data_IF_258454583446
#
_entry.id   IF_258454583446
#
_cell.length_a   1.000
_cell.length_b   1.000
_cell.length_c   1.000
_cell.angle_alpha   90.00
_cell.angle_beta   90.00
_cell.angle_gamma   90.00
#
_symmetry.space_group_name_H-M   'P 1'
#
loop_
_entity.id
_entity.type
_entity.pdbx_description
1 polymer ?
#
# COMPACT_ATOMS: atom_id res chain seq x y z
N UNK A 1 -28.82 18.17 -18.48
CA UNK A 1 -28.33 19.13 -18.21
C UNK A 1 -28.71 20.29 -17.02
N UNK A 2 -27.66 20.12 -15.88
CA UNK A 2 -27.14 20.75 -14.63
C UNK A 2 -26.07 20.16 -14.06
N UNK A 3 -24.53 20.70 -14.33
CA UNK A 3 -23.86 20.89 -13.81
C UNK A 3 -23.31 21.51 -11.84
N UNK A 4 -23.73 20.62 -10.94
CA UNK A 4 -23.13 21.26 -9.57
C UNK A 4 -21.46 20.82 -9.22
N UNK A 5 -20.57 21.09 -9.76
CA UNK A 5 -19.07 21.70 -9.61
C UNK A 5 -19.31 21.47 -7.87
N UNK A 6 -18.98 20.76 -7.07
CA UNK A 6 -18.70 20.69 -5.86
C UNK A 6 -17.64 19.96 -4.90
N UNK A 7 -16.37 20.62 -5.62
CA UNK A 7 -15.02 20.11 -4.99
C UNK A 7 -14.99 20.59 -3.55
N UNK A 8 -15.15 19.85 -2.99
CA UNK A 8 -15.31 19.69 -1.34
C UNK A 8 -13.82 19.41 -1.08
N UNK A 9 -13.31 20.96 -0.68
CA UNK A 9 -11.86 21.02 0.70
C UNK A 9 -11.13 19.62 0.44
N UNK A 10 -9.66 19.79 -0.33
CA UNK A 10 -8.57 19.41 -0.01
C UNK A 10 -8.04 19.73 1.70
N UNK A 11 -8.82 18.82 2.53
CA UNK A 11 -7.62 19.14 3.89
C UNK A 11 -6.39 18.55 3.35
N UNK A 12 -5.07 19.23 2.76
CA UNK A 12 -3.95 19.58 3.17
C UNK A 12 -3.67 19.61 4.33
N UNK A 13 -3.70 18.98 5.51
CA UNK A 13 -2.42 19.09 6.62
C UNK A 13 -1.11 19.45 6.27
N UNK A 14 -0.80 20.28 6.08
CA UNK A 14 0.42 21.19 6.35
C UNK A 14 0.99 20.06 7.29
N UNK A 15 1.69 19.11 7.48
CA UNK A 15 2.64 18.54 8.52
C UNK A 15 3.93 19.64 8.79
N UNK A 16 3.47 20.45 10.19
CA UNK A 16 4.12 20.76 10.81
C UNK A 16 5.61 20.21 11.25
N UNK A 17 6.66 20.66 10.42
CA UNK A 17 8.17 20.81 10.22
C UNK A 17 8.80 20.56 11.68
N UNK A 18 8.37 19.41 12.67
CA UNK A 18 8.93 19.11 13.93
C UNK A 18 10.35 18.42 13.26
N UNK A 19 11.26 19.22 13.88
CA UNK A 19 12.93 18.56 13.81
C UNK A 19 12.65 17.58 14.89
N UNK A 20 11.90 16.17 14.90
CA UNK A 20 11.81 15.71 15.90
C UNK A 20 12.07 14.17 15.13
N UNK A 21 13.32 13.46 15.03
CA UNK A 21 13.61 11.68 15.00
C UNK A 21 12.84 11.33 13.35
N UNK A 22 13.45 11.21 12.73
CA UNK A 22 12.65 10.52 11.31
C UNK A 22 11.86 8.89 11.84
N UNK A 23 12.58 8.34 12.77
CA UNK A 23 11.72 7.14 13.48
C UNK A 23 10.11 7.35 13.82
N UNK A 24 9.88 8.36 14.59
CA UNK A 24 8.89 8.73 15.36
C UNK A 24 7.61 9.50 14.25
N UNK A 25 8.18 9.52 12.65
CA UNK A 25 7.06 9.77 11.52
C UNK A 25 5.64 8.81 11.53
N UNK A 26 5.05 9.86 11.47
CA UNK A 26 3.34 8.97 11.42
C UNK A 26 3.23 7.71 10.48
N UNK A 27 4.21 7.97 9.11
CA UNK A 27 4.62 7.28 8.47
C UNK A 27 5.11 5.87 8.69
N UNK A 28 5.81 5.94 9.84
CA UNK A 28 6.46 4.74 10.15
C UNK A 28 5.82 4.06 11.04
N UNK A 29 5.04 4.78 12.10
CA UNK A 29 4.20 4.50 13.21
C UNK A 29 2.97 3.78 12.34
N UNK A 30 2.57 4.04 11.53
CA UNK A 30 1.15 3.55 10.41
C UNK A 30 2.13 2.06 10.32
N UNK A 31 3.07 2.63 9.42
CA UNK A 31 3.65 1.23 8.62
C UNK A 31 3.56 0.13 9.95
N UNK A 32 4.71 0.18 10.69
CA UNK A 32 4.38 -0.51 11.91
C UNK A 32 3.35 -1.51 12.47
N UNK A 33 1.95 -0.62 12.03
CA UNK A 33 0.68 -1.67 12.76
C UNK A 33 0.30 -2.30 11.39
N UNK A 34 0.13 -1.68 10.49
CA UNK A 34 -0.50 -2.11 9.46
C UNK A 34 0.45 -2.60 8.22
N UNK A 35 1.71 -2.37 8.11
CA UNK A 35 2.52 -2.99 7.12
C UNK A 35 2.61 -2.00 6.48
N UNK A 36 3.50 -2.15 5.48
CA UNK A 36 3.97 -1.02 4.26
C UNK A 36 3.43 -0.73 3.34
N UNK A 37 2.15 -2.26 2.82
CA UNK A 37 1.65 -2.66 1.72
C UNK A 37 0.51 -1.93 2.06
N UNK A 38 -0.10 -1.39 3.62
CA UNK A 38 -1.44 -0.89 3.87
C UNK A 38 -1.44 1.20 3.38
N UNK A 39 -0.40 1.23 3.51
CA UNK A 39 -0.23 2.92 3.25
C UNK A 39 -0.08 3.14 1.74
N UNK A 40 -1.16 4.48 1.45
CA UNK A 40 -1.52 5.02 0.13
C UNK A 40 -0.06 5.12 -0.74
N UNK A 41 -0.37 4.79 -2.36
CA UNK A 41 0.84 5.11 -3.05
C UNK A 41 1.56 6.39 -2.81
N UNK A 42 0.58 7.35 -2.55
CA UNK A 42 1.39 8.82 -2.60
C UNK A 42 2.46 8.28 -1.29
N UNK A 43 2.22 8.17 -0.40
CA UNK A 43 3.18 7.91 0.79
C UNK A 43 3.92 6.80 0.85
N UNK A 44 4.40 6.29 -0.13
CA UNK A 44 5.27 5.45 -0.64
C UNK A 44 6.37 6.04 -1.08
N UNK A 45 6.59 7.14 -1.15
CA UNK A 45 7.94 7.82 -1.62
C UNK A 45 8.77 8.12 0.24
N UNK A 46 7.71 9.06 0.27
CA UNK A 46 7.77 9.55 1.54
C UNK A 46 8.48 8.39 2.78
N UNK A 47 7.41 7.75 2.49
CA UNK A 47 8.25 6.13 3.64
C UNK A 47 9.82 5.63 3.46
N UNK A 48 10.17 5.80 1.98
CA UNK A 48 10.76 5.61 1.55
C UNK A 48 12.49 6.51 1.97
N UNK A 49 12.12 7.68 2.10
CA UNK A 49 12.89 8.50 2.45
C UNK A 49 13.12 8.78 3.52
N UNK A 50 11.82 8.96 4.79
CA UNK A 50 11.91 8.84 5.81
C UNK A 50 12.70 7.24 6.85
N UNK A 51 12.30 6.05 6.00
CA UNK A 51 12.92 4.94 6.77
C UNK A 51 14.21 4.81 6.52
N UNK A 52 14.76 5.61 5.14
CA UNK A 52 16.40 5.25 4.73
C UNK A 52 17.26 6.44 6.24
N UNK A 53 16.31 7.39 6.50
CA UNK A 53 16.95 8.28 7.30
C UNK A 53 16.98 8.21 8.70
N UNK A 54 15.71 6.87 9.24
CA UNK A 54 15.72 6.49 10.31
C UNK A 54 16.57 5.32 10.59
N UNK A 55 17.20 4.50 9.57
CA UNK A 55 18.24 3.96 9.34
C UNK A 55 19.80 4.60 9.49
N UNK A 56 20.20 5.63 9.13
CA UNK A 56 21.23 5.89 8.92
C UNK A 56 21.26 6.91 10.53
N UNK A 57 20.57 6.86 11.22
CA UNK A 57 19.87 7.02 12.54
C UNK A 57 20.27 6.31 13.88
N UNK A 58 20.27 5.03 13.03
CA UNK A 58 20.37 3.55 13.94
C UNK A 58 19.23 3.33 14.42
N UNK A 59 18.00 3.45 13.68
CA UNK A 59 16.93 2.90 13.98
C UNK A 59 16.69 1.24 12.78
N UNK A 60 17.51 0.95 12.24
CA UNK A 60 17.72 -0.47 11.57
C UNK A 60 16.67 -1.42 12.18
N UNK A 61 16.91 -1.46 13.04
CA UNK A 61 16.09 -3.05 14.01
C UNK A 61 14.50 -2.36 14.12
N UNK A 62 14.08 -1.15 14.13
CA UNK A 62 12.46 -0.91 14.04
C UNK A 62 11.96 -1.19 12.66
N UNK A 63 12.98 -0.86 11.79
CA UNK A 63 12.40 -0.77 9.83
C UNK A 63 12.55 -2.70 9.99
N UNK A 64 13.51 -3.05 10.62
CA UNK A 64 13.44 -4.69 10.12
C UNK A 64 12.03 -5.39 11.06
N UNK A 65 11.95 -5.14 12.15
CA UNK A 65 10.37 -5.25 13.07
C UNK A 65 9.78 -4.93 12.03
N UNK A 66 9.27 -4.67 11.45
CA UNK A 66 8.37 -3.60 10.42
C UNK A 66 8.21 -4.98 9.62
N UNK A 67 9.44 -5.29 8.84
CA UNK A 67 9.55 -5.81 7.90
C UNK A 67 9.35 -7.39 8.06
N UNK A 68 10.07 -8.07 9.40
CA UNK A 68 9.19 -9.62 9.84
C UNK A 68 7.95 -9.39 10.18
N UNK A 69 7.30 -8.39 10.53
CA UNK A 69 6.51 -8.49 11.21
C UNK A 69 4.82 -8.53 9.81
N UNK A 70 5.76 -7.84 8.75
CA UNK A 70 5.02 -8.26 7.58
C UNK A 70 5.03 -9.68 6.66
N UNK A 71 6.33 -10.01 7.40
CA UNK A 71 6.84 -11.68 6.11
C UNK A 71 5.82 -12.06 7.14
N UNK A 72 5.58 -12.12 8.38
CA UNK A 72 4.66 -13.35 9.18
C UNK A 72 3.33 -13.32 8.91
N UNK A 73 2.59 -11.82 9.21
CA UNK A 73 1.36 -11.57 8.37
C UNK A 73 1.06 -12.19 7.05
N UNK A 74 1.98 -11.86 6.31
CA UNK A 74 1.91 -12.48 4.35
C UNK A 74 1.55 -14.00 4.68
N UNK A 75 2.89 -14.72 5.53
CA UNK A 75 3.09 -15.76 5.65
C UNK A 75 1.49 -16.47 5.65
N UNK A 76 1.62 -16.13 7.56
CA UNK A 76 0.07 -16.91 7.59
C UNK A 76 -1.11 -16.85 6.92
N UNK A 77 -1.61 -15.42 6.11
CA UNK A 77 -2.25 -15.32 4.99
C UNK A 77 -2.18 -16.09 3.83
N UNK A 78 -0.60 -16.34 3.64
CA UNK A 78 -0.20 -17.44 2.12
C UNK A 78 -1.03 -18.90 2.75
N UNK A 79 -0.95 -19.31 3.58
CA UNK A 79 -1.34 -21.11 4.21
C UNK A 79 -3.07 -20.62 3.73
N UNK A 80 -3.88 -19.84 3.74
CA UNK A 80 -5.28 -19.81 3.16
C UNK A 80 -5.52 -19.25 2.20
N UNK A 81 -4.40 -19.24 0.89
CA UNK A 81 -4.25 -18.72 -0.25
C UNK A 81 -5.06 -17.57 -0.28
N UNK A 82 -5.10 -16.66 0.43
CA UNK A 82 -6.11 -15.14 0.64
C UNK A 82 -5.64 -14.32 -0.31
N UNK A 83 -6.14 -13.75 -1.15
CA UNK A 83 -5.81 -12.77 -1.64
C UNK A 83 -6.20 -12.89 -3.27
N UNK A 84 -6.14 -11.47 -4.01
CA UNK A 84 -6.12 -11.64 -5.69
C UNK A 84 -5.13 -12.36 -6.53
N UNK A 85 -4.00 -12.61 -5.63
CA UNK A 85 -3.00 -13.36 -6.09
C UNK A 85 -2.98 -15.21 -5.94
N UNK A 86 -4.32 -15.19 -5.55
CA UNK A 86 -4.49 -16.90 -5.37
C UNK A 86 -4.67 -17.31 -6.77
N UNK A 87 -4.27 -18.86 -6.91
CA UNK A 87 -4.78 -19.50 -7.69
C UNK A 87 -5.57 -19.50 -8.34
N UNK A 88 -7.07 -19.51 -7.33
CA UNK A 88 -8.42 -19.34 -7.71
C UNK A 88 -8.23 -17.89 -8.43
N UNK A 89 -7.96 -16.95 -7.35
CA UNK A 89 -7.81 -15.47 -8.01
C UNK A 89 -7.45 -15.48 -9.74
N UNK A 90 -6.06 -16.17 -9.75
CA UNK A 90 -5.64 -16.25 -10.83
C UNK A 90 -6.86 -16.93 -12.57
N UNK A 91 -6.87 -17.96 -12.22
CA UNK A 91 -7.99 -18.83 -12.88
C UNK A 91 -9.20 -18.05 -13.58
N UNK A 92 -9.55 -17.48 -12.33
CA UNK A 92 -11.06 -16.94 -12.40
C UNK A 92 -10.96 -15.72 -13.11
N UNK A 93 -9.58 -14.79 -13.02
CA UNK A 93 -9.44 -13.33 -13.94
C UNK A 93 -9.08 -13.94 -15.57
N UNK A 94 -8.39 -14.86 -15.40
CA UNK A 94 -8.35 -15.37 -16.74
C UNK A 94 -9.54 -15.74 -17.91
N UNK A 95 -10.27 -16.60 -17.29
CA UNK A 95 -11.70 -17.11 -17.90
C UNK A 95 -12.01 -15.94 -17.62
N UNK A 96 -12.59 -14.74 -17.32
CA UNK A 96 -13.24 -13.31 -17.17
C UNK A 96 -12.21 -12.82 -18.45
N UNK A 97 -11.24 -12.39 -18.67
CA UNK A 97 -10.69 -12.13 -19.51
C UNK A 97 -10.45 -12.61 -21.07
N UNK A 98 -10.51 -14.02 -20.61
CA UNK A 98 -10.97 -14.66 -22.26
C UNK A 98 -12.55 -14.83 -22.98
N UNK A 99 -13.31 -14.54 -21.79
CA UNK A 99 -14.55 -14.17 -22.12
C UNK A 99 -14.90 -13.01 -22.83
N UNK A 100 -14.41 -11.48 -22.16
CA UNK A 100 -14.27 -10.45 -22.54
C UNK A 100 -13.90 -10.00 -23.96
N UNK A 101 -12.50 -10.83 -23.74
CA UNK A 101 -11.59 -10.32 -25.21
C UNK A 101 -12.52 -11.18 -26.41
N UNK A 102 -13.11 -11.95 -26.10
CA UNK A 102 -14.02 -13.16 -26.97
C UNK A 102 -14.75 -12.27 -27.30
N UNK A 103 -15.96 -11.88 -26.66
CA UNK A 103 -16.85 -10.74 -26.95
C UNK A 103 -16.55 -9.61 -27.41
N UNK A 104 -15.14 -9.13 -27.59
CA UNK A 104 -15.06 -7.64 -28.75
C UNK A 104 -14.48 -8.44 -29.46
N UNK A 105 -13.69 -9.55 -30.14
CA UNK A 105 -13.49 -9.88 -31.41
C UNK A 105 -14.61 -10.86 -31.82
N UNK A 106 -15.31 -11.73 -31.48
CA UNK A 106 -16.50 -12.02 -31.93
C UNK A 106 -17.61 -10.71 -32.83
N UNK A 107 -17.39 -9.57 -31.97
CA UNK A 107 -18.59 -8.56 -32.94
C UNK A 107 -17.53 -7.97 -34.25
N UNK A 108 -17.56 -8.76 -34.80
CA UNK A 108 -16.62 -8.08 -36.04
C UNK A 108 -16.67 -9.26 -37.30
#
# INVERSE_FOLDING_TARGET
MFVIIGLGISFSQDEEKKEENPCVDPTISYARKHGVKGLPVKDLPHYFKVSKACKEMGGDILIDQISINEYNRDFEQSKFMSGWTSTYGMCVTAIIFYYFVGLITVEK
#
